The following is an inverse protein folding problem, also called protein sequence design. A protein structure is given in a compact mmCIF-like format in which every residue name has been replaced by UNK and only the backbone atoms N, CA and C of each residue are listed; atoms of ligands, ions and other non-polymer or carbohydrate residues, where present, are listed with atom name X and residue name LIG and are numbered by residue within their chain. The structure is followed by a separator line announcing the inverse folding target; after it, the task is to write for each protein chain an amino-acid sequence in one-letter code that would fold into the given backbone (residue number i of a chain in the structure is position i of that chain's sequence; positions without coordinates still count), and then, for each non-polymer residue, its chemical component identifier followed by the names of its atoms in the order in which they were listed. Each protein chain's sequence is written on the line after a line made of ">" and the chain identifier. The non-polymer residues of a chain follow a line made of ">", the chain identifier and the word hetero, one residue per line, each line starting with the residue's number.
data_IF_199272452305
#
_entry.id   IF_199272452305
#
_cell.length_a   1.000
_cell.length_b   1.000
_cell.length_c   1.000
_cell.angle_alpha   90.00
_cell.angle_beta   90.00
_cell.angle_gamma   90.00
#
_symmetry.space_group_name_H-M   'P 1'
#
loop_
_entity.id
_entity.type
_entity.pdbx_description
1 polymer ?
#
# COMPACT_ATOMS: atom_id res chain seq x y z
N UNK A 1 20.43 9.13 9.07
CA UNK A 1 19.43 8.65 7.99
C UNK A 1 18.57 9.09 7.89
N UNK A 2 17.87 9.85 6.38
CA UNK A 2 16.45 9.81 6.37
C UNK A 2 15.82 8.15 6.03
N UNK A 3 15.19 7.83 6.58
CA UNK A 3 13.64 6.49 6.17
C UNK A 3 13.58 6.99 4.75
N UNK A 4 13.92 6.55 3.52
CA UNK A 4 13.19 6.79 2.82
C UNK A 4 11.85 5.86 2.63
N UNK A 5 10.97 6.39 2.65
CA UNK A 5 9.95 5.15 2.62
C UNK A 5 9.06 6.00 1.26
N UNK A 6 8.45 4.15 0.82
CA UNK A 6 7.45 4.18 -0.19
C UNK A 6 6.31 5.05 -0.19
N UNK A 7 5.47 5.56 -0.58
CA UNK A 7 4.71 6.57 -0.17
C UNK A 7 3.48 6.52 -1.37
N UNK A 8 2.04 6.10 -0.61
CA UNK A 8 0.75 5.83 -1.93
C UNK A 8 0.03 6.40 -0.67
N UNK A 9 -1.08 7.45 -2.05
CA UNK A 9 -2.54 7.92 -1.16
C UNK A 9 -3.33 6.54 -1.90
N UNK A 10 -3.11 5.98 -2.73
CA UNK A 10 -3.87 5.11 -3.47
C UNK A 10 -4.10 3.90 -2.41
N UNK A 11 -5.68 3.74 -2.00
CA UNK A 11 -5.82 2.57 -1.30
C UNK A 11 -5.92 1.48 -1.94
N UNK A 12 -5.78 1.49 -3.31
CA UNK A 12 -6.37 0.07 -3.99
C UNK A 12 -4.66 -0.43 -4.22
N UNK A 13 -3.93 0.31 -4.91
CA UNK A 13 -2.36 -0.01 -5.09
C UNK A 13 -1.55 -0.37 -3.79
N UNK A 14 -2.02 0.15 -2.69
CA UNK A 14 -1.30 0.01 -1.52
C UNK A 14 -2.15 -1.33 -0.58
N UNK A 15 -3.31 -1.91 -1.02
CA UNK A 15 -3.89 -3.07 -1.01
C UNK A 15 -3.39 -3.95 -1.87
N UNK A 16 -3.00 -3.96 -2.95
CA UNK A 16 -2.30 -4.65 -4.17
C UNK A 16 -0.79 -5.13 -3.34
N UNK A 17 -0.06 -3.72 -3.36
CA UNK A 17 1.09 -3.93 -2.46
C UNK A 17 0.96 -5.12 -1.13
N UNK A 18 0.51 -4.77 -0.26
CA UNK A 18 0.46 -5.34 1.18
C UNK A 18 -0.32 -6.92 0.51
N UNK A 19 -1.34 -7.26 -0.58
CA UNK A 19 -1.23 -8.71 -0.77
C UNK A 19 -0.01 -9.24 -1.18
N UNK A 20 1.02 -8.65 -1.59
CA UNK A 20 1.72 -8.83 -2.54
C UNK A 20 3.35 -8.94 -1.45
N UNK A 21 3.16 -8.90 -0.13
CA UNK A 21 3.71 -8.75 0.93
C UNK A 21 4.48 -7.97 1.33
N UNK A 22 4.53 -6.81 0.93
CA UNK A 22 5.03 -5.57 1.37
C UNK A 22 4.50 -4.98 2.76
N UNK A 23 5.55 -4.74 3.34
CA UNK A 23 5.14 -4.45 4.91
C UNK A 23 5.06 -2.71 4.69
N UNK A 24 3.45 -2.33 5.49
CA UNK A 24 3.48 -1.19 5.62
C UNK A 24 4.40 -0.66 7.13
N UNK A 25 5.06 0.41 6.84
CA UNK A 25 5.44 0.82 8.04
C UNK A 25 4.85 2.10 8.31
N UNK A 26 3.83 2.91 8.32
CA UNK A 26 2.66 3.92 8.98
C UNK A 26 1.88 4.40 7.94
N UNK A 27 0.98 5.41 8.51
CA UNK A 27 0.26 6.10 8.12
C UNK A 27 0.89 7.61 8.53
N UNK A 28 0.17 8.51 7.79
CA UNK A 28 0.98 10.09 7.70
C UNK A 28 -0.33 10.75 7.37
N UNK A 29 -1.09 11.61 8.43
CA UNK A 29 -2.25 12.09 7.52
C UNK A 29 -2.34 13.52 7.31
N UNK A 30 -1.91 14.30 6.62
CA UNK A 30 -2.24 16.25 6.60
C UNK A 30 -3.83 16.16 6.02
N UNK A 31 -4.79 16.64 7.04
CA UNK A 31 -5.94 17.40 7.23
C UNK A 31 -6.46 15.90 5.98
N UNK A 32 -7.80 16.08 5.47
CA UNK A 32 -8.03 14.90 4.88
C UNK A 32 -7.92 14.04 4.24
N UNK A 33 -6.37 13.99 3.79
CA UNK A 33 -5.56 13.14 3.12
C UNK A 33 -4.73 12.34 3.92
N UNK A 34 -4.78 11.01 3.80
CA UNK A 34 -4.21 9.54 4.28
C UNK A 34 -3.32 9.14 3.65
N UNK A 35 -1.95 9.26 3.89
CA UNK A 35 -0.49 8.50 2.74
C UNK A 35 -0.11 7.57 3.57
N UNK A 36 -0.27 6.23 2.92
CA UNK A 36 0.36 4.98 3.41
C UNK A 36 2.12 4.91 3.24
N UNK A 37 2.50 4.54 4.08
CA UNK A 37 4.33 4.41 4.10
C UNK A 37 4.64 2.99 4.08
N UNK A 38 5.19 2.67 2.92
CA UNK A 38 6.01 1.48 3.01
C UNK A 38 7.62 1.04 3.17
N UNK A 39 8.36 0.53 3.51
CA UNK A 39 9.93 -0.06 3.01
C UNK A 39 10.40 0.48 2.07
N UNK A 40 11.13 1.19 1.57
CA UNK A 40 11.36 2.00 0.07
C UNK A 40 12.18 0.63 -0.89
N UNK A 41 11.78 0.20 -1.36
CA UNK A 41 13.01 -0.57 -2.48
C UNK A 41 12.70 -0.37 -3.55
N UNK A 42 13.83 -1.33 -4.70
CA UNK A 42 13.10 -1.56 -5.97
C UNK A 42 12.37 -2.32 -6.40
N UNK A 43 12.18 -3.46 -5.67
CA UNK A 43 10.93 -4.06 -5.61
C UNK A 43 9.71 -3.68 -5.71
N UNK A 44 9.25 -2.81 -4.48
CA UNK A 44 8.26 -2.11 -4.36
C UNK A 44 7.59 -1.31 -5.47
N UNK A 45 8.78 -0.26 -6.15
CA UNK A 45 8.80 0.85 -7.27
C UNK A 45 8.20 -0.12 -8.60
N UNK A 46 8.98 -1.24 -8.63
CA UNK A 46 8.54 -2.34 -9.58
C UNK A 46 6.87 -3.00 -9.59
N UNK A 47 6.50 -3.60 -8.31
CA UNK A 47 5.48 -4.05 -8.50
C UNK A 47 3.79 -2.69 -8.34
N UNK A 48 4.21 -1.55 -8.10
CA UNK A 48 3.57 -0.06 -7.84
C UNK A 48 3.05 -0.38 -9.61
N UNK A 49 4.56 -0.26 -10.44
CA UNK A 49 4.03 0.12 -11.99
C UNK A 49 3.61 -0.82 -12.10
N UNK A 50 3.79 -2.34 -12.00
CA UNK A 50 2.97 -3.59 -12.32
C UNK A 50 1.53 -3.44 -12.02
N UNK A 51 1.34 -2.81 -11.08
CA UNK A 51 -0.45 -2.67 -10.61
C UNK A 51 -0.88 -1.70 -11.51
N UNK A 52 -0.76 -0.58 -12.11
CA UNK A 52 -0.67 0.24 -13.24
C UNK A 52 -1.25 -0.31 -14.67
N UNK A 53 -0.10 -1.18 -14.56
CA UNK A 53 -0.04 -2.23 -15.82
C UNK A 53 -0.83 -3.59 -15.88
N UNK A 54 -2.21 -3.59 -14.97
CA UNK A 54 -2.88 -4.67 -14.73
C UNK A 54 -1.90 -6.21 -14.36
N UNK A 55 -1.52 -6.29 -13.16
CA UNK A 55 -0.97 -7.20 -12.74
C UNK A 55 -2.15 -8.27 -12.10
N UNK A 56 -2.21 -9.15 -12.14
CA UNK A 56 -2.80 -10.76 -11.87
C UNK A 56 -2.17 -10.32 -9.97
N UNK A 57 -3.45 -10.95 -9.21
CA UNK A 57 -3.34 -10.77 -8.10
C UNK A 57 -4.62 -11.95 -7.57
N UNK A 58 -4.57 -12.83 -6.45
CA UNK A 58 -5.68 -13.35 -6.46
C UNK A 58 -6.90 -12.75 -5.55
N UNK A 59 -8.07 -12.56 -6.27
CA UNK A 59 -9.13 -12.07 -5.65
C UNK A 59 -9.17 -12.17 -3.82
N UNK A 60 -9.12 -13.01 -3.85
CA UNK A 60 -9.07 -13.01 -2.04
C UNK A 60 -8.10 -12.25 -1.13
N UNK A 61 -7.34 -12.35 -1.82
CA UNK A 61 -6.06 -12.09 -1.10
C UNK A 61 -5.87 -10.41 -1.22
N UNK A 62 -6.83 -9.86 -2.41
CA UNK A 62 -6.46 -8.26 -2.51
C UNK A 62 -7.65 -7.72 -1.84
N UNK A 63 -9.01 -8.83 -1.75
CA UNK A 63 -9.93 -8.46 -0.89
C UNK A 63 -9.51 -8.58 0.73
N UNK A 64 -8.54 -9.46 1.20
CA UNK A 64 -8.51 -8.91 2.79
C UNK A 64 -7.44 -7.81 2.86
N UNK A 65 -6.59 -8.15 1.75
CA UNK A 65 -5.70 -6.44 2.30
C UNK A 65 -6.37 -5.49 2.09
N UNK A 66 -7.53 -5.46 1.33
CA UNK A 66 -8.17 -3.98 1.02
C UNK A 66 -8.97 -3.74 2.47
N UNK A 67 -9.78 -4.84 3.19
CA UNK A 67 -10.23 -5.06 4.25
C UNK A 67 -9.45 -4.13 5.76
N UNK A 68 -8.24 -4.92 5.36
CA UNK A 68 -6.90 -4.72 6.27
C UNK A 68 -6.79 -3.31 6.21
N UNK A 69 -6.45 -2.78 5.43
CA UNK A 69 -5.72 -1.70 4.83
C UNK A 69 -7.33 -0.45 5.44
N UNK A 70 -8.22 -0.58 4.88
CA UNK A 70 -9.38 0.09 5.73
C UNK A 70 -9.56 0.30 6.54
N UNK A 71 -9.69 -0.58 7.66
CA UNK A 71 -9.93 -0.75 9.25
C UNK A 71 -8.38 -0.24 9.49
N UNK A 72 -7.12 -0.42 8.91
CA UNK A 72 -6.17 0.52 9.36
C UNK A 72 -6.23 2.08 9.09
N UNK A 73 -6.73 2.75 7.75
CA UNK A 73 -6.58 3.74 7.66
C UNK A 73 -7.89 4.77 8.28
N UNK A 74 -9.41 3.85 8.69
CA UNK A 74 -10.23 4.85 9.34
C UNK A 74 -10.46 4.33 10.52
N UNK A 75 -9.63 3.63 11.34
CA UNK A 75 -10.01 3.16 12.84
C UNK A 75 -10.66 3.21 13.98
N UNK A 76 -11.78 2.41 13.14
CA UNK A 76 -12.93 2.21 14.19
C UNK A 76 -12.38 1.57 15.70
#
# INVERSE_FOLDING_TARGET
>A
MKNHYYKTQNLYEASYLLARGFNLSGKEKNGNKITLLFHDSEKIRKEALDFYNGAKIEAKDYSDSYRTLKDYVFDR
#
